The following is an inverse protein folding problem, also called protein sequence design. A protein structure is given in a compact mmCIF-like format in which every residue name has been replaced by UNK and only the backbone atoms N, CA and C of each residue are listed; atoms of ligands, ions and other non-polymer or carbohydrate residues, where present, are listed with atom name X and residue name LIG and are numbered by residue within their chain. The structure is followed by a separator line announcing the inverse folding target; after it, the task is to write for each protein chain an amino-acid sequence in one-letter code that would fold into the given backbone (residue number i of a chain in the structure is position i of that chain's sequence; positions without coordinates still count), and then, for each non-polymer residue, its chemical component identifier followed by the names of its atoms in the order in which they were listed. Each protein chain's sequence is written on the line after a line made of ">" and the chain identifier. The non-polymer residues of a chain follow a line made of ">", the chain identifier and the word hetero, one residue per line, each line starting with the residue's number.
data_IF_016652588702
#
_entry.id   IF_016652588702
#
_cell.length_a   1.000
_cell.length_b   1.000
_cell.length_c   1.000
_cell.angle_alpha   90.00
_cell.angle_beta   90.00
_cell.angle_gamma   90.00
#
_symmetry.space_group_name_H-M   'P 1'
#
loop_
_entity.id
_entity.type
_entity.pdbx_description
1 polymer ?
#
# COMPACT_ATOMS: atom_id res chain seq x y z
N UNK A 1 -76.12 12.05 -0.65
CA UNK A 1 -76.33 13.36 -0.45
C UNK A 1 -75.35 13.91 0.29
N UNK A 2 -74.52 14.44 0.52
CA UNK A 2 -73.61 15.03 1.40
C UNK A 2 -74.56 16.73 2.59
N UNK A 3 -74.26 16.14 3.50
CA UNK A 3 -74.78 17.47 4.65
C UNK A 3 -73.52 18.27 4.55
N UNK A 4 -73.74 19.57 4.45
CA UNK A 4 -72.75 20.60 4.92
C UNK A 4 -72.76 20.66 6.06
N UNK A 5 -71.29 20.22 7.10
CA UNK A 5 -71.08 20.68 8.38
C UNK A 5 -71.34 21.94 8.62
N UNK A 6 -71.11 22.75 7.88
CA UNK A 6 -71.95 24.15 8.53
C UNK A 6 -73.06 24.50 8.90
N UNK A 7 -74.10 23.34 7.85
CA UNK A 7 -75.55 23.74 8.11
C UNK A 7 -76.24 23.11 8.81
N UNK A 8 -75.24 21.49 9.70
CA UNK A 8 -75.18 20.97 11.18
C UNK A 8 -75.45 21.95 12.01
N UNK A 9 -74.01 22.81 12.07
CA UNK A 9 -73.37 23.50 13.00
C UNK A 9 -74.37 24.20 13.61
N UNK A 10 -74.76 25.05 12.62
CA UNK A 10 -75.96 25.71 12.83
C UNK A 10 -77.42 25.29 13.43
N UNK A 11 -77.88 24.56 13.05
CA UNK A 11 -78.85 23.36 13.48
C UNK A 11 -78.49 23.26 14.64
N UNK A 12 -78.12 22.28 15.51
CA UNK A 12 -77.24 22.06 16.72
C UNK A 12 -76.89 23.40 17.69
N UNK A 13 -77.02 24.52 18.40
CA UNK A 13 -76.94 25.58 19.37
C UNK A 13 -76.02 24.79 20.35
N UNK A 14 -74.60 24.20 19.97
CA UNK A 14 -73.52 23.73 20.70
C UNK A 14 -73.98 23.88 22.34
N UNK A 15 -74.42 22.94 23.19
CA UNK A 15 -74.68 23.19 24.63
C UNK A 15 -73.44 22.99 25.44
N UNK A 16 -73.02 23.98 25.29
CA UNK A 16 -72.01 24.33 25.92
C UNK A 16 -72.43 24.57 27.26
N UNK A 17 -73.03 24.45 28.05
CA UNK A 17 -73.46 24.60 28.92
C UNK A 17 -72.63 24.43 30.47
N UNK A 18 -71.34 23.77 30.79
CA UNK A 18 -70.38 23.84 31.26
C UNK A 18 -68.80 23.88 31.28
N UNK A 19 -68.03 24.59 31.52
CA UNK A 19 -66.63 25.34 31.19
C UNK A 19 -66.26 23.98 31.09
N UNK A 20 -64.68 23.66 31.03
CA UNK A 20 -64.14 23.03 31.31
C UNK A 20 -64.35 22.22 32.47
N UNK A 21 -63.79 21.17 33.09
CA UNK A 21 -64.01 20.59 34.52
C UNK A 21 -62.62 21.18 35.10
N UNK A 22 -62.59 21.89 36.47
CA UNK A 22 -61.33 22.08 37.28
C UNK A 22 -60.40 21.29 37.36
N UNK A 23 -59.18 21.69 36.89
CA UNK A 23 -57.80 20.38 36.32
C UNK A 23 -57.89 20.14 35.13
N UNK A 24 -58.88 20.64 34.20
CA UNK A 24 -58.05 20.08 32.84
C UNK A 24 -57.29 20.59 31.91
N UNK A 25 -56.71 21.98 32.61
CA UNK A 25 -56.05 22.35 31.85
C UNK A 25 -54.69 21.77 32.85
N UNK A 26 -54.64 21.82 33.93
CA UNK A 26 -53.19 21.01 34.43
C UNK A 26 -53.02 19.64 33.90
N UNK A 27 -54.10 18.95 33.91
CA UNK A 27 -53.38 17.70 33.19
C UNK A 27 -53.51 17.73 31.59
N UNK A 28 -54.09 18.49 30.97
CA UNK A 28 -53.49 18.79 29.49
C UNK A 28 -51.81 19.32 29.30
N UNK A 29 -51.33 20.61 30.30
CA UNK A 29 -50.03 20.61 30.37
C UNK A 29 -49.01 19.49 30.67
N UNK A 30 -49.60 18.74 31.93
CA UNK A 30 -48.58 17.36 32.19
C UNK A 30 -48.78 16.73 31.02
N UNK A 31 -49.42 16.39 30.39
CA UNK A 31 -49.89 15.30 28.89
C UNK A 31 -48.80 16.21 28.19
N UNK A 32 -48.99 17.45 27.68
CA UNK A 32 -48.02 18.18 26.43
C UNK A 32 -46.65 18.45 26.84
N UNK A 33 -46.29 18.82 28.14
CA UNK A 33 -45.10 18.15 28.67
C UNK A 33 -44.21 16.97 28.37
N UNK A 34 -45.17 16.04 28.75
CA UNK A 34 -44.11 14.60 28.47
C UNK A 34 -44.37 14.32 27.10
N UNK A 35 -45.08 15.21 26.29
CA UNK A 35 -45.42 14.66 24.71
C UNK A 35 -44.58 15.63 23.82
N UNK A 36 -43.93 16.48 24.21
CA UNK A 36 -42.56 17.25 23.40
C UNK A 36 -41.31 16.76 24.36
N UNK A 37 -40.72 16.61 23.00
CA UNK A 37 -38.70 16.34 23.33
C UNK A 37 -38.71 17.21 24.21
N UNK A 38 -37.80 16.88 25.32
CA UNK A 38 -37.04 18.09 26.09
C UNK A 38 -36.20 18.35 25.15
N UNK A 39 -36.04 19.33 24.48
CA UNK A 39 -34.88 19.97 23.88
C UNK A 39 -33.85 20.95 24.99
N UNK A 40 -33.92 19.37 25.56
CA UNK A 40 -32.42 19.84 26.49
C UNK A 40 -31.40 19.16 27.09
N UNK A 41 -30.87 18.56 25.79
CA UNK A 41 -29.44 18.23 25.86
C UNK A 41 -28.66 18.63 25.27
N UNK A 42 -27.80 19.51 26.18
CA UNK A 42 -26.54 20.46 25.79
C UNK A 42 -25.70 19.15 25.35
N UNK A 43 -25.71 18.69 24.50
CA UNK A 43 -24.62 17.70 24.30
C UNK A 43 -23.12 18.46 24.06
N UNK A 44 -22.65 18.10 25.83
CA UNK A 44 -20.70 18.31 25.55
C UNK A 44 -20.44 17.51 25.04
N UNK A 45 -19.80 18.52 24.10
CA UNK A 45 -18.99 18.63 23.02
C UNK A 45 -17.84 18.15 23.66
N UNK A 46 -17.71 16.31 23.51
CA UNK A 46 -16.17 15.84 23.99
C UNK A 46 -15.00 15.98 23.03
N UNK A 47 -14.50 17.23 24.15
CA UNK A 47 -12.93 17.47 23.37
C UNK A 47 -11.94 16.55 23.39
N UNK A 48 -12.08 16.34 21.80
CA UNK A 48 -10.87 15.35 21.22
C UNK A 48 -9.18 15.90 21.32
N UNK A 49 -9.08 16.94 22.11
CA UNK A 49 -8.00 17.45 22.24
C UNK A 49 -6.90 16.30 22.40
N UNK A 50 -7.50 15.40 23.42
CA UNK A 50 -6.23 14.08 23.45
C UNK A 50 -6.10 13.31 22.34
N UNK A 51 -7.05 12.91 21.51
CA UNK A 51 -6.65 12.26 19.99
C UNK A 51 -5.58 12.77 19.39
N UNK A 52 -5.92 14.03 19.70
CA UNK A 52 -4.41 15.05 18.74
C UNK A 52 -3.22 14.96 19.07
N UNK A 53 -3.05 14.70 20.38
CA UNK A 53 -1.89 14.04 20.40
C UNK A 53 -1.19 12.71 20.54
N UNK A 54 -2.21 11.99 20.57
CA UNK A 54 -2.19 10.64 20.20
C UNK A 54 -1.96 9.92 18.79
N UNK A 55 -2.74 11.07 17.97
CA UNK A 55 -2.49 10.62 16.34
C UNK A 55 -0.82 11.27 16.34
N UNK A 56 0.13 12.74 16.45
CA UNK A 56 0.41 12.91 16.93
C UNK A 56 1.85 11.87 16.92
N UNK A 57 2.09 11.28 18.47
CA UNK A 57 2.83 9.93 18.83
C UNK A 57 2.64 8.97 17.43
N UNK A 58 1.27 8.37 17.40
CA UNK A 58 1.05 7.11 16.01
C UNK A 58 2.21 7.47 15.08
N UNK A 59 1.97 9.05 13.86
CA UNK A 59 2.54 9.62 13.27
C UNK A 59 4.31 8.97 13.47
N UNK A 60 4.56 9.88 14.62
CA UNK A 60 6.32 9.99 14.87
C UNK A 60 6.96 8.38 15.20
N UNK A 61 6.14 7.21 15.87
CA UNK A 61 6.38 6.35 15.85
C UNK A 61 6.23 5.40 14.69
N UNK A 62 5.78 5.47 13.59
CA UNK A 62 5.11 5.00 12.58
C UNK A 62 6.54 5.49 11.44
N UNK A 63 7.13 6.59 11.83
CA UNK A 63 7.49 7.42 10.62
C UNK A 63 9.48 6.92 10.97
N UNK A 64 9.28 6.82 12.37
CA UNK A 64 10.28 6.29 13.18
C UNK A 64 10.93 4.94 12.78
N UNK A 65 9.89 3.97 12.74
CA UNK A 65 10.00 2.44 12.45
C UNK A 65 10.39 2.28 11.13
N UNK A 66 9.64 3.04 10.26
CA UNK A 66 9.90 3.35 8.72
C UNK A 66 11.26 3.71 7.99
N UNK A 67 11.72 5.05 9.05
CA UNK A 67 13.15 5.20 9.12
C UNK A 67 14.27 4.44 9.21
N UNK A 68 13.92 3.90 10.84
CA UNK A 68 14.49 2.59 11.10
C UNK A 68 15.08 1.31 10.30
N UNK A 69 13.79 0.99 9.82
CA UNK A 69 13.79 -0.10 8.60
C UNK A 69 14.97 0.16 7.63
N UNK A 70 14.45 1.45 6.69
CA UNK A 70 15.24 1.83 5.78
C UNK A 70 17.06 1.97 6.20
N UNK A 71 17.25 2.93 7.46
CA UNK A 71 18.61 2.67 7.64
C UNK A 71 19.36 1.70 8.38
N UNK A 72 18.75 0.97 8.67
CA UNK A 72 19.03 -0.72 9.09
C UNK A 72 19.60 -1.58 7.76
N UNK A 73 18.80 -1.38 6.78
CA UNK A 73 18.81 -2.51 5.20
C UNK A 73 19.84 -1.53 4.71
N UNK A 74 20.48 -0.34 5.05
CA UNK A 74 21.49 0.20 4.24
C UNK A 74 22.63 -0.41 5.23
N UNK A 75 23.59 -0.68 4.56
CA UNK A 75 24.70 -1.34 5.08
C UNK A 75 25.62 0.34 4.93
N UNK A 76 25.76 1.16 6.08
CA UNK A 76 26.36 2.09 6.53
C UNK A 76 27.84 1.35 6.50
N UNK A 77 28.79 1.94 5.41
CA UNK A 77 30.11 2.10 4.93
C UNK A 77 30.33 3.33 5.50
N UNK A 78 30.98 3.15 7.42
CA UNK A 78 32.01 3.58 7.74
C UNK A 78 32.91 3.08 7.14
N UNK A 79 34.07 3.62 6.73
CA UNK A 79 35.10 4.02 6.51
C UNK A 79 35.57 4.99 8.10
N UNK A 80 35.73 5.22 8.99
CA UNK A 80 35.97 5.52 9.79
C UNK A 80 36.87 4.56 11.21
N UNK A 81 38.46 4.46 10.42
CA UNK A 81 39.37 3.79 11.15
C UNK A 81 39.72 4.63 12.42
N UNK A 82 38.87 3.62 13.44
CA UNK A 82 40.32 3.41 14.81
C UNK A 82 40.33 2.53 15.44
N UNK A 83 41.47 2.76 16.06
CA UNK A 83 42.03 1.33 16.63
C UNK A 83 41.22 0.11 17.64
N UNK A 84 40.94 -0.52 18.24
CA UNK A 84 41.62 -1.50 19.08
C UNK A 84 41.81 -2.88 18.89
N UNK A 85 42.74 -3.67 18.41
CA UNK A 85 42.50 -5.19 18.58
C UNK A 85 42.16 -5.86 20.03
N UNK A 86 41.54 -6.39 20.19
CA UNK A 86 41.32 -7.66 20.98
C UNK A 86 39.75 -8.31 21.14
N UNK A 87 39.90 -9.61 20.07
CA UNK A 87 38.84 -10.59 20.49
C UNK A 87 37.54 -10.52 20.43
N UNK A 88 37.09 -10.36 19.70
CA UNK A 88 35.62 -11.44 19.37
C UNK A 88 35.48 -11.75 17.63
N UNK A 89 36.15 -13.26 17.90
CA UNK A 89 35.94 -14.17 16.80
C UNK A 89 34.50 -14.26 16.66
N UNK A 90 33.70 -13.34 15.71
CA UNK A 90 32.68 -14.16 15.44
C UNK A 90 33.05 -14.16 13.81
N UNK A 91 32.64 -15.91 14.30
CA UNK A 91 32.67 -16.64 12.65
C UNK A 91 31.64 -16.12 12.05
N UNK A 92 31.72 -14.95 11.33
CA UNK A 92 30.54 -15.00 10.06
C UNK A 92 31.40 -15.46 9.25
N UNK A 93 31.00 -16.63 8.65
CA UNK A 93 30.86 -17.12 7.06
C UNK A 93 31.08 -15.76 6.59
N UNK A 94 31.98 -15.34 5.23
CA UNK A 94 31.86 -14.57 4.43
C UNK A 94 30.79 -14.90 3.52
N UNK A 95 29.80 -13.55 3.87
CA UNK A 95 28.43 -14.06 2.95
C UNK A 95 28.45 -13.85 1.72
N UNK A 96 28.76 -15.01 0.71
CA UNK A 96 28.95 -14.89 -0.94
C UNK A 96 27.43 -14.77 -1.12
N UNK A 97 26.94 -13.53 -1.42
CA UNK A 97 25.79 -13.16 -1.97
C UNK A 97 25.76 -12.84 -3.54
N UNK A 98 26.71 -12.35 -4.58
CA UNK A 98 26.83 -11.79 -5.40
C UNK A 98 28.25 -12.83 -6.40
N UNK A 99 28.17 -12.93 -7.41
CA UNK A 99 29.35 -13.45 -8.09
C UNK A 99 30.49 -12.61 -8.13
N UNK A 100 30.52 -11.15 -7.99
CA UNK A 100 31.98 -10.40 -7.86
C UNK A 100 32.15 -10.36 -5.98
N UNK A 101 31.75 -11.48 -5.41
CA UNK A 101 32.25 -11.77 -3.81
C UNK A 101 33.12 -12.78 -4.17
N UNK A 102 33.13 -13.87 -5.47
CA UNK A 102 33.68 -14.82 -5.51
C UNK A 102 35.48 -14.57 -6.48
N UNK A 103 35.10 -13.57 -7.34
CA UNK A 103 36.15 -13.22 -8.36
C UNK A 103 35.89 -11.86 -8.86
N UNK A 104 37.06 -11.04 -9.70
CA UNK A 104 37.00 -9.64 -10.38
C UNK A 104 36.38 -10.09 -11.32
N UNK A 105 36.35 -11.20 -12.25
CA UNK A 105 36.03 -11.62 -13.62
C UNK A 105 34.49 -11.76 -13.45
N UNK A 106 34.06 -12.53 -12.56
CA UNK A 106 32.61 -12.87 -12.48
C UNK A 106 32.24 -11.61 -11.91
N UNK A 107 32.44 -10.57 -10.94
CA UNK A 107 32.11 -9.15 -10.93
C UNK A 107 31.95 -8.51 -12.02
N UNK A 108 32.76 -8.54 -12.80
CA UNK A 108 32.64 -7.70 -14.56
C UNK A 108 31.29 -8.45 -15.43
N UNK A 109 31.70 -9.78 -14.89
CA UNK A 109 30.20 -10.29 -15.68
C UNK A 109 28.58 -9.42 -15.14
N UNK A 110 28.89 -9.78 -13.93
CA UNK A 110 27.63 -9.57 -13.06
C UNK A 110 27.00 -7.82 -13.30
N UNK A 111 27.67 -7.09 -13.15
CA UNK A 111 27.90 -5.85 -13.19
C UNK A 111 27.37 -5.43 -14.67
N UNK A 112 28.19 -6.09 -16.09
CA UNK A 112 27.77 -5.65 -16.98
C UNK A 112 26.24 -6.32 -17.20
N UNK A 113 26.11 -7.12 -17.09
CA UNK A 113 24.74 -7.50 -17.07
C UNK A 113 23.23 -6.98 -16.58
N UNK A 114 23.48 -6.63 -15.47
CA UNK A 114 22.59 -5.26 -14.21
C UNK A 114 22.69 -4.40 -14.86
N UNK A 115 23.92 -3.54 -15.32
CA UNK A 115 24.01 -2.59 -16.09
C UNK A 115 22.94 -2.31 -17.29
N UNK A 116 22.82 -3.44 -18.27
CA UNK A 116 22.04 -4.18 -19.64
C UNK A 116 20.79 -4.26 -19.00
N UNK A 117 20.35 -4.97 -18.34
CA UNK A 117 19.11 -5.03 -17.53
C UNK A 117 18.61 -3.72 -17.24
N UNK A 118 19.37 -3.23 -17.12
CA UNK A 118 18.81 -1.82 -16.21
C UNK A 118 18.16 -0.74 -17.28
N UNK A 119 19.60 -0.56 -18.30
CA UNK A 119 19.17 0.52 -19.39
C UNK A 119 18.51 -0.55 -20.79
N UNK A 120 17.67 -1.72 -20.89
CA UNK A 120 16.91 -1.93 -21.45
C UNK A 120 15.58 -1.71 -20.66
N UNK A 121 15.48 -2.08 -19.25
CA UNK A 121 13.96 -1.43 -18.75
C UNK A 121 13.71 -0.19 -18.90
N UNK A 122 14.86 0.65 -18.85
CA UNK A 122 14.48 2.21 -19.12
C UNK A 122 14.17 2.77 -20.50
N UNK A 123 13.91 1.74 -21.48
CA UNK A 123 13.99 2.03 -22.96
C UNK A 123 12.35 1.56 -23.39
N UNK A 124 12.46 0.46 -22.19
CA UNK A 124 10.41 -0.15 -22.60
C UNK A 124 9.94 0.84 -22.67
N UNK A 125 9.13 1.27 -23.68
CA UNK A 125 7.64 2.41 -23.54
C UNK A 125 6.75 1.35 -24.24
N UNK A 126 5.69 1.70 -22.63
CA UNK A 126 4.25 0.90 -23.31
C UNK A 126 3.77 1.47 -23.73
N UNK A 127 2.91 1.29 -24.79
CA UNK A 127 1.61 1.60 -25.77
C UNK A 127 0.20 0.60 -24.92
N UNK A 128 -0.78 1.38 -24.87
CA UNK A 128 -1.93 1.17 -24.58
C UNK A 128 -2.11 -0.49 -25.26
N UNK A 129 -1.96 -0.79 -26.39
CA UNK A 129 -2.04 -2.23 -27.36
C UNK A 129 -1.02 -2.91 -26.58
N UNK A 130 0.30 -2.80 -26.53
CA UNK A 130 1.37 -3.09 -26.20
C UNK A 130 1.46 -4.08 -24.35
N UNK A 131 0.03 -3.15 -23.51
CA UNK A 131 0.29 -3.09 -22.09
C UNK A 131 0.32 -4.75 -21.45
N UNK A 132 -0.71 -5.63 -22.60
CA UNK A 132 -0.86 -7.25 -22.00
C UNK A 132 0.29 -7.80 -22.22
N UNK A 133 1.06 -7.65 -23.15
CA UNK A 133 2.17 -8.29 -23.50
C UNK A 133 3.45 -8.04 -22.90
N UNK A 134 3.59 -6.60 -22.56
CA UNK A 134 4.57 -6.44 -21.61
C UNK A 134 4.35 -6.29 -19.84
N UNK A 135 3.35 -6.84 -19.85
CA UNK A 135 2.45 -7.16 -18.06
C UNK A 135 2.84 -8.64 -18.07
N UNK A 136 2.58 -9.41 -19.10
CA UNK A 136 3.02 -11.00 -19.56
C UNK A 136 5.00 -11.20 -19.00
N UNK A 137 5.59 -10.15 -19.78
CA UNK A 137 7.29 -10.62 -19.65
C UNK A 137 7.50 -9.83 -19.01
N UNK A 138 7.07 -8.73 -17.48
CA UNK A 138 7.16 -8.20 -16.46
C UNK A 138 7.14 -9.47 -15.31
N UNK A 139 6.08 -10.31 -15.50
CA UNK A 139 5.62 -11.36 -14.65
C UNK A 139 6.95 -12.55 -14.67
N UNK A 140 7.67 -12.59 -16.12
CA UNK A 140 8.70 -13.76 -16.29
C UNK A 140 10.25 -13.48 -15.83
N UNK A 141 10.17 -11.95 -15.70
CA UNK A 141 11.43 -11.47 -15.59
C UNK A 141 10.99 -11.19 -14.07
N UNK A 142 10.06 -11.02 -13.03
CA UNK A 142 10.04 -10.91 -11.61
C UNK A 142 10.49 -12.69 -10.90
N UNK A 143 9.43 -13.54 -12.06
CA UNK A 143 10.06 -15.15 -11.77
C UNK A 143 11.36 -15.60 -11.79
N UNK A 144 12.14 -15.08 -12.51
CA UNK A 144 13.60 -15.19 -12.99
C UNK A 144 14.27 -14.34 -11.44
N UNK A 145 13.68 -13.47 -11.45
CA UNK A 145 14.56 -12.39 -10.56
C UNK A 145 14.35 -13.40 -9.19
N UNK A 146 13.21 -13.91 -8.73
CA UNK A 146 12.87 -14.82 -7.59
C UNK A 146 14.10 -15.90 -7.22
N UNK A 147 14.14 -16.81 -8.73
CA UNK A 147 15.07 -17.79 -9.38
C UNK A 147 16.46 -17.22 -8.85
N UNK A 148 17.01 -16.29 -9.33
CA UNK A 148 18.27 -15.68 -8.88
C UNK A 148 18.26 -15.38 -7.87
N UNK A 149 17.99 -14.87 -6.44
CA UNK A 149 18.05 -14.98 -5.25
C UNK A 149 17.83 -16.57 -4.05
N UNK A 150 17.02 -17.65 -5.16
CA UNK A 150 17.18 -18.49 -4.46
C UNK A 150 18.82 -19.02 -4.80
N UNK A 151 19.16 -19.13 -5.77
CA UNK A 151 20.44 -19.34 -6.14
C UNK A 151 21.49 -18.50 -5.23
N UNK A 152 21.36 -16.87 -5.44
CA UNK A 152 22.08 -16.21 -4.66
C UNK A 152 22.26 -17.20 -2.83
N UNK A 153 21.12 -17.35 -2.45
CA UNK A 153 20.97 -18.27 -1.21
C UNK A 153 21.76 -19.41 -1.03
N UNK A 154 21.46 -20.39 -2.07
CA UNK A 154 22.46 -21.42 -2.34
C UNK A 154 24.06 -21.48 -2.69
N UNK A 155 24.50 -20.36 -3.02
CA UNK A 155 26.00 -19.27 -3.31
C UNK A 155 26.01 -19.33 -1.51
N UNK A 156 25.66 -18.66 -0.93
CA UNK A 156 25.86 -18.29 0.83
C UNK A 156 25.64 -19.63 1.50
N UNK A 157 24.59 -20.80 1.39
CA UNK A 157 24.67 -21.49 2.39
C UNK A 157 25.75 -22.71 1.74
N UNK A 158 25.92 -23.14 0.60
CA UNK A 158 26.78 -24.65 0.17
C UNK A 158 28.30 -24.09 -0.26
N UNK A 159 28.34 -22.75 -0.72
CA UNK A 159 29.40 -22.22 -1.32
C UNK A 159 29.40 -21.96 -2.72
N UNK A 160 30.98 -21.24 -3.17
CA UNK A 160 31.17 -21.23 -4.62
C UNK A 160 31.35 -22.63 -5.58
N UNK A 161 30.49 -22.66 -6.12
CA UNK A 161 30.12 -23.83 -7.01
C UNK A 161 29.78 -23.44 -8.32
N UNK A 162 30.49 -24.32 -9.85
CA UNK A 162 30.31 -23.61 -11.16
C UNK A 162 29.01 -23.90 -11.54
N UNK A 163 28.10 -24.68 -10.86
CA UNK A 163 26.75 -25.04 -11.41
C UNK A 163 25.95 -23.77 -10.85
N UNK A 164 26.33 -23.61 -9.69
CA UNK A 164 24.91 -22.32 -9.20
C UNK A 164 25.83 -20.86 -9.77
N UNK A 165 27.28 -20.75 -10.23
CA UNK A 165 27.37 -19.62 -10.80
C UNK A 165 27.28 -19.72 -12.30
N UNK A 166 27.06 -20.64 -13.00
CA UNK A 166 26.21 -20.37 -14.04
C UNK A 166 24.92 -20.32 -14.30
N UNK A 167 24.65 -21.09 -13.02
CA UNK A 167 22.75 -20.66 -13.22
C UNK A 167 22.85 -19.56 -12.95
N UNK A 168 23.40 -18.61 -11.97
CA UNK A 168 23.23 -17.46 -11.74
C UNK A 168 23.42 -16.63 -13.59
N UNK A 169 24.82 -16.92 -13.72
CA UNK A 169 24.45 -16.42 -14.99
C UNK A 169 23.86 -16.27 -15.97
N UNK A 170 23.43 -17.68 -17.01
CA UNK A 170 21.98 -17.54 -17.11
C UNK A 170 20.79 -17.42 -16.75
N UNK A 171 20.70 -17.06 -15.43
CA UNK A 171 19.90 -16.40 -15.23
C UNK A 171 19.70 -14.70 -15.78
N UNK A 172 20.79 -13.75 -15.13
CA UNK A 172 20.94 -12.72 -16.52
C UNK A 172 21.00 -12.91 -17.75
N UNK A 173 21.49 -13.31 -18.03
CA UNK A 173 21.40 -13.52 -19.68
C UNK A 173 20.00 -14.25 -20.16
N UNK A 174 19.37 -14.95 -19.45
CA UNK A 174 17.74 -14.91 -19.65
C UNK A 174 16.93 -13.80 -19.35
N UNK A 175 17.01 -12.91 -18.37
CA UNK A 175 16.53 -11.40 -18.01
C UNK A 175 16.86 -10.60 -19.77
N UNK A 176 18.27 -10.58 -20.13
CA UNK A 176 18.27 -9.68 -20.60
C UNK A 176 18.00 -10.23 -22.34
N UNK A 177 17.62 -11.40 -22.32
CA UNK A 177 17.01 -12.36 -23.43
C UNK A 177 15.11 -11.75 -23.78
N UNK A 178 15.00 -11.82 -22.64
CA UNK A 178 13.29 -11.49 -22.48
C UNK A 178 13.14 -9.95 -22.98
N UNK A 179 13.92 -9.14 -22.16
CA UNK A 179 13.57 -7.82 -22.69
C UNK A 179 13.70 -7.14 -24.33
N UNK A 180 14.78 -8.11 -24.63
CA UNK A 180 15.14 -8.05 -26.15
C UNK A 180 13.75 -8.30 -26.81
N UNK A 181 13.59 -9.29 -26.80
CA UNK A 181 12.35 -10.37 -27.41
C UNK A 181 11.32 -9.35 -27.27
N UNK A 182 10.76 -8.51 -25.80
CA UNK A 182 9.54 -7.75 -25.39
C UNK A 182 9.74 -6.45 -26.65
N UNK A 183 11.25 -6.03 -26.58
CA UNK A 183 11.10 -4.79 -27.25
C UNK A 183 11.24 -4.51 -28.59
N UNK A 184 11.66 -5.97 -29.33
CA UNK A 184 11.30 -6.64 -30.52
C UNK A 184 9.58 -6.28 -30.84
N UNK A 185 9.30 -7.29 -29.76
CA UNK A 185 7.81 -7.38 -30.15
C UNK A 185 6.47 -6.02 -29.83
N UNK A 186 6.96 -5.27 -29.31
CA UNK A 186 6.60 -4.24 -29.07
C UNK A 186 6.59 -3.42 -30.40
N UNK A 187 7.18 -3.32 -30.81
CA UNK A 187 8.38 -2.41 -32.00
C UNK A 187 7.43 -3.14 -33.28
N UNK A 188 7.11 -4.39 -33.15
CA UNK A 188 6.08 -4.97 -34.32
C UNK A 188 5.18 -4.63 -34.39
N UNK A 189 4.31 -4.77 -32.73
CA UNK A 189 2.54 -4.50 -32.82
C UNK A 189 2.98 -2.98 -33.14
N UNK A 190 3.65 -1.95 -32.96
CA UNK A 190 4.04 -0.44 -32.92
C UNK A 190 3.31 -0.22 -34.77
N UNK A 191 4.63 -1.27 -35.26
CA UNK A 191 4.35 -1.03 -36.65
C UNK A 191 3.20 -1.76 -37.45
N UNK A 192 2.38 -2.60 -37.25
CA UNK A 192 1.21 -3.39 -37.57
C UNK A 192 -0.02 -1.80 -37.15
N UNK A 193 -0.16 -1.32 -36.13
CA UNK A 193 -0.49 -0.01 -35.76
C UNK A 193 -0.51 1.10 -36.93
N UNK A 194 0.47 1.36 -37.40
CA UNK A 194 0.54 2.44 -38.31
C UNK A 194 0.57 2.00 -39.65
N UNK A 195 0.31 0.64 -39.77
CA UNK A 195 0.38 0.06 -41.26
C UNK A 195 -1.56 -0.07 -41.91
N UNK A 196 -1.94 -0.17 -40.65
CA UNK A 196 -3.51 -0.40 -40.54
C UNK A 196 -4.31 0.91 -40.93
#
# INVERSE_FOLDING_TARGET
>A
MAQDIKDLLKKEPLHIQKGLSDGHEARFLERLDAALPTEEKVEKKRSFAFYKIAAAVILLTSLSILVYQQLSNTPFNSNTELTNAEDTAKNTKPSLKSLGDISPDLKKIEDYYVASINYELTQVEVSEIGKQLFDSYMQKLAQLNEEHKVLQQELTDIGPNEQTINAMIDNLQFRLKLLYQLKEKLNELKKSENDA
#
